data_IF_897952863980
#
_entry.id   IF_897952863980
#
_cell.length_a   1.000
_cell.length_b   1.000
_cell.length_c   1.000
_cell.angle_alpha   90.00
_cell.angle_beta   90.00
_cell.angle_gamma   90.00
#
_symmetry.space_group_name_H-M   'P 1'
#
loop_
_entity.id
_entity.type
_entity.pdbx_description
1 polymer ?
#
# COMPACT_ATOMS: atom_id res chain seq x y z
N UNK A 1 56.96 -43.18 4.22
CA UNK A 1 56.04 -43.68 3.22
C UNK A 1 55.09 -44.50 3.53
N UNK A 2 53.89 -43.57 4.02
CA UNK A 2 52.70 -43.45 4.45
C UNK A 2 51.77 -42.52 3.61
N UNK A 3 51.00 -43.55 2.62
CA UNK A 3 49.73 -42.73 1.54
C UNK A 3 48.55 -42.55 2.96
N UNK A 4 47.86 -41.74 2.73
CA UNK A 4 46.67 -41.42 3.67
C UNK A 4 45.50 -41.29 1.86
N UNK A 5 44.48 -42.07 1.94
CA UNK A 5 43.62 -42.30 1.35
C UNK A 5 42.91 -40.69 1.28
N UNK A 6 42.65 -40.65 -0.08
CA UNK A 6 41.83 -39.25 -0.60
C UNK A 6 39.88 -39.53 -0.14
N UNK A 7 39.83 -38.81 0.28
CA UNK A 7 38.68 -38.69 0.56
C UNK A 7 37.85 -38.50 -0.29
N UNK A 8 37.57 -38.87 -1.16
CA UNK A 8 36.43 -38.93 -2.19
C UNK A 8 35.52 -37.74 -1.79
N UNK A 9 35.45 -36.84 -2.04
CA UNK A 9 34.22 -35.74 -1.54
C UNK A 9 32.93 -36.27 -2.81
N UNK A 10 32.05 -36.83 -2.00
CA UNK A 10 31.01 -37.15 -3.10
C UNK A 10 29.99 -36.13 -2.87
N UNK A 11 29.40 -35.85 -3.83
CA UNK A 11 29.17 -34.97 -4.09
C UNK A 11 27.05 -35.15 -3.82
N UNK A 12 26.56 -33.98 -2.75
CA UNK A 12 25.23 -33.89 -2.46
C UNK A 12 24.59 -35.19 -3.78
N UNK A 13 23.66 -36.27 -3.42
CA UNK A 13 22.19 -36.47 -4.73
C UNK A 13 21.58 -35.31 -4.74
N UNK A 14 21.62 -35.20 -6.21
CA UNK A 14 21.13 -34.72 -6.98
C UNK A 14 19.50 -35.29 -6.55
N UNK A 15 19.04 -34.30 -5.00
CA UNK A 15 17.43 -34.80 -4.68
C UNK A 15 16.50 -33.71 -5.01
N UNK A 16 17.03 -33.39 -6.62
CA UNK A 16 15.38 -33.31 -7.80
C UNK A 16 14.76 -34.27 -7.46
N UNK A 17 14.65 -35.38 -6.25
CA UNK A 17 13.80 -36.85 -6.13
C UNK A 17 12.65 -35.78 -5.68
N UNK A 18 11.67 -35.32 -6.77
CA UNK A 18 9.83 -35.75 -6.50
C UNK A 18 9.76 -34.49 -5.19
N UNK A 19 9.83 -33.65 -4.79
CA UNK A 19 8.72 -33.27 -4.53
C UNK A 19 7.38 -33.03 -5.93
N UNK A 20 6.68 -34.16 -5.66
CA UNK A 20 5.72 -34.28 -6.11
C UNK A 20 4.51 -33.21 -5.30
N UNK A 21 4.13 -32.17 -6.50
CA UNK A 21 3.05 -31.48 -5.74
C UNK A 21 2.37 -32.26 -5.25
N UNK A 22 2.37 -31.63 -3.70
CA UNK A 22 1.50 -32.34 -2.67
C UNK A 22 0.02 -31.94 -3.51
N UNK A 23 -0.32 -33.15 -4.24
CA UNK A 23 -1.89 -33.13 -4.31
C UNK A 23 -2.87 -32.35 -3.26
N UNK A 24 -3.92 -31.89 -3.39
CA UNK A 24 -4.74 -31.57 -2.13
C UNK A 24 -4.67 -32.92 -1.21
N UNK A 25 -4.29 -33.93 -1.59
CA UNK A 25 -4.91 -34.55 -0.65
C UNK A 25 -3.75 -34.72 0.79
N UNK A 26 -2.46 -34.15 0.91
CA UNK A 26 -1.82 -34.15 1.78
C UNK A 26 -1.46 -32.85 2.96
N UNK A 27 -2.79 -31.74 2.34
CA UNK A 27 -2.95 -30.66 2.82
C UNK A 27 -4.27 -31.20 4.23
N UNK A 28 -3.21 -30.47 5.49
CA UNK A 28 -4.33 -30.41 6.64
C UNK A 28 -5.78 -29.89 6.21
N UNK A 29 -7.03 -30.40 6.56
CA UNK A 29 -8.41 -29.69 5.73
C UNK A 29 -8.32 -28.05 7.01
N UNK A 30 -8.10 -27.67 6.27
CA UNK A 30 -8.92 -26.64 6.75
C UNK A 30 -10.38 -26.02 6.85
N UNK A 31 -10.54 -25.56 7.74
CA UNK A 31 -11.89 -25.59 7.69
C UNK A 31 -12.90 -25.65 6.81
N UNK A 32 -13.52 -26.72 6.38
CA UNK A 32 -14.35 -26.42 4.93
C UNK A 32 -14.91 -25.25 4.72
N UNK A 33 -14.98 -24.38 3.82
CA UNK A 33 -15.82 -23.43 3.54
C UNK A 33 -17.12 -23.39 3.65
N UNK A 34 -17.56 -24.77 4.32
CA UNK A 34 -18.94 -25.08 4.90
C UNK A 34 -19.41 -23.95 5.64
N UNK A 35 -20.81 -23.93 5.59
CA UNK A 35 -21.31 -22.44 6.62
C UNK A 35 -21.47 -21.24 5.96
N UNK A 36 -23.02 -20.35 6.30
CA UNK A 36 -23.25 -18.97 5.58
C UNK A 36 -23.07 -18.40 6.00
N UNK A 37 -23.33 -17.23 5.64
CA UNK A 37 -22.39 -15.91 6.22
C UNK A 37 -22.78 -15.57 7.77
N UNK A 38 -23.99 -15.54 7.76
CA UNK A 38 -24.45 -15.65 9.11
C UNK A 38 -23.43 -16.12 10.30
N UNK A 39 -23.49 -17.95 9.84
CA UNK A 39 -22.80 -18.62 10.69
C UNK A 39 -21.38 -18.30 10.97
N UNK A 40 -20.80 -17.79 9.70
CA UNK A 40 -19.14 -17.43 10.05
C UNK A 40 -19.35 -16.01 10.59
N UNK A 41 -19.94 -14.89 10.26
CA UNK A 41 -20.43 -13.83 11.22
C UNK A 41 -19.92 -14.18 12.44
N UNK A 42 -21.01 -14.88 12.64
CA UNK A 42 -21.31 -15.11 14.64
C UNK A 42 -20.08 -16.04 15.14
N UNK A 43 -19.50 -16.59 14.05
CA UNK A 43 -17.86 -17.63 14.78
C UNK A 43 -16.84 -16.16 14.84
N UNK A 44 -16.66 -15.14 13.96
CA UNK A 44 -16.21 -14.41 13.75
C UNK A 44 -16.02 -13.35 14.87
N UNK A 45 -17.38 -12.83 15.31
CA UNK A 45 -17.47 -11.76 16.56
C UNK A 45 -17.33 -12.11 18.06
N UNK A 46 -17.65 -13.88 17.99
CA UNK A 46 -16.93 -14.63 18.93
C UNK A 46 -15.53 -14.46 19.18
N UNK A 47 -14.69 -14.86 17.88
CA UNK A 47 -13.04 -14.98 18.44
C UNK A 47 -12.29 -14.21 17.96
N UNK A 48 -12.84 -13.16 16.86
CA UNK A 48 -11.90 -12.04 16.47
C UNK A 48 -12.00 -10.45 17.46
N UNK A 49 -10.81 -10.20 18.04
CA UNK A 49 -11.24 -8.73 18.70
C UNK A 49 -12.01 -7.95 17.47
N UNK A 50 -12.84 -6.82 18.49
CA UNK A 50 -13.85 -6.12 17.52
C UNK A 50 -13.48 -4.89 17.08
N UNK A 51 -11.93 -4.82 16.92
CA UNK A 51 -11.25 -3.13 16.00
C UNK A 51 -11.70 -3.12 14.79
N UNK A 52 -12.51 -4.03 14.11
CA UNK A 52 -13.00 -3.43 13.04
C UNK A 52 -14.75 -3.82 12.84
N UNK A 53 -15.33 -4.14 13.70
CA UNK A 53 -17.10 -4.22 13.91
C UNK A 53 -16.85 -5.88 13.37
N UNK A 54 -18.29 -5.88 13.00
CA UNK A 54 -19.00 -7.46 12.71
C UNK A 54 -18.51 -7.09 10.69
N UNK A 55 -18.35 -8.32 10.50
CA UNK A 55 -18.03 -7.94 8.94
C UNK A 55 -18.80 -7.90 8.05
N UNK A 56 -18.82 -6.93 6.90
CA UNK A 56 -20.07 -7.12 6.01
C UNK A 56 -20.28 -8.67 5.25
N UNK A 57 -19.66 -9.13 4.50
CA UNK A 57 -19.44 -10.11 4.04
C UNK A 57 -18.24 -11.22 4.74
N UNK A 58 -18.73 -12.31 4.23
CA UNK A 58 -17.49 -13.36 4.37
C UNK A 58 -16.85 -14.00 3.48
N UNK A 59 -16.12 -13.15 2.71
CA UNK A 59 -15.04 -13.65 1.65
C UNK A 59 -14.39 -15.14 1.51
N UNK A 60 -14.87 -16.30 0.42
CA UNK A 60 -14.23 -17.44 0.61
C UNK A 60 -13.17 -17.56 -0.44
N UNK A 61 -13.43 -16.77 -2.00
CA UNK A 61 -13.07 -17.20 -2.40
C UNK A 61 -12.58 -15.83 -3.49
N UNK A 62 -11.80 -15.50 -4.28
CA UNK A 62 -11.50 -14.94 -5.48
C UNK A 62 -10.97 -15.34 -6.32
N UNK A 63 -11.22 -14.25 -8.13
CA UNK A 63 -10.83 -14.57 -9.16
C UNK A 63 -10.96 -12.95 -9.76
N UNK A 64 -9.70 -13.04 -10.00
CA UNK A 64 -9.46 -11.27 -11.27
C UNK A 64 -9.98 -10.44 -9.83
N UNK A 65 -10.66 -9.90 -10.48
CA UNK A 65 -11.31 -9.05 -10.08
C UNK A 65 -12.57 -8.91 -9.20
N UNK A 66 -13.06 -10.08 -9.20
CA UNK A 66 -14.21 -10.75 -8.20
C UNK A 66 -13.93 -11.22 -6.96
N UNK A 67 -14.37 -11.38 -5.98
CA UNK A 67 -14.74 -11.73 -5.18
C UNK A 67 -16.36 -12.69 -4.48
N UNK A 68 -16.00 -13.83 -4.23
CA UNK A 68 -17.55 -14.43 -3.44
C UNK A 68 -17.32 -14.79 -2.21
N UNK A 69 -18.64 -14.70 -1.51
CA UNK A 69 -19.04 -14.88 -0.08
C UNK A 69 -19.26 -16.63 0.10
N UNK A 70 -19.47 -16.69 1.45
CA UNK A 70 -19.83 -17.66 1.79
C UNK A 70 -21.36 -18.71 1.43
N UNK A 71 -22.55 -17.68 1.04
CA UNK A 71 -23.58 -17.96 0.31
C UNK A 71 -23.10 -18.41 -1.46
N UNK A 72 -22.00 -17.94 -1.66
CA UNK A 72 -21.73 -18.13 -3.00
C UNK A 72 -22.13 -16.74 -3.90
N UNK A 73 -22.13 -15.45 -3.38
CA UNK A 73 -22.39 -14.16 -3.64
C UNK A 73 -21.25 -13.61 -4.62
N UNK A 74 -21.75 -13.13 -5.76
CA UNK A 74 -20.24 -12.42 -6.77
C UNK A 74 -20.61 -11.23 -6.16
N UNK A 75 -19.01 -10.70 -5.73
CA UNK A 75 -19.14 -9.39 -6.40
C UNK A 75 -17.57 -8.89 -6.90
N UNK A 76 -17.85 -7.57 -7.68
CA UNK A 76 -16.75 -6.95 -8.28
C UNK A 76 -16.15 -6.09 -6.83
N UNK A 77 -14.94 -7.03 -7.29
CA UNK A 77 -13.95 -5.84 -5.75
C UNK A 77 -13.39 -4.37 -6.75
N UNK A 78 -13.55 -3.53 -6.53
CA UNK A 78 -13.39 -2.12 -7.00
C UNK A 78 -12.61 -1.82 -5.28
N UNK A 79 -12.33 -2.26 -4.54
CA UNK A 79 -11.44 -1.47 -2.95
C UNK A 79 -10.50 -2.33 -3.60
N UNK A 80 -10.25 -3.63 -3.90
CA UNK A 80 -8.96 -4.51 -3.87
C UNK A 80 -8.08 -4.44 -2.76
N UNK A 81 -8.77 -5.07 -1.76
CA UNK A 81 -8.18 -5.30 -0.34
C UNK A 81 -7.29 -3.92 -0.26
N UNK A 82 -7.90 -2.43 -0.33
CA UNK A 82 -8.06 -1.06 -0.14
C UNK A 82 -6.04 -0.89 -0.72
N UNK A 83 -6.23 -0.71 -1.89
CA UNK A 83 -5.44 -1.03 -2.53
C UNK A 83 -4.13 -1.79 -3.22
N UNK A 84 -4.21 -2.90 -2.59
CA UNK A 84 -3.20 -3.96 -2.13
C UNK A 84 -3.07 -5.25 -3.33
N UNK A 85 -4.59 -5.38 -3.90
CA UNK A 85 -4.29 -6.89 -4.83
C UNK A 85 -4.36 -6.07 -6.21
N UNK A 86 -3.26 -5.99 -6.73
CA UNK A 86 -2.86 -5.03 -7.68
C UNK A 86 -2.96 -5.44 -8.90
N UNK A 87 -2.64 -7.44 -9.18
CA UNK A 87 -2.95 -8.44 -9.69
C UNK A 87 -4.30 -9.11 -9.90
N UNK A 88 -5.10 -8.56 -8.79
CA UNK A 88 -6.36 -9.16 -8.71
C UNK A 88 -6.46 -10.37 -7.97
N UNK A 89 -7.13 -11.62 -7.25
CA UNK A 89 -7.00 -12.42 -6.65
C UNK A 89 -6.49 -13.71 -7.30
N UNK A 90 -6.25 -14.24 -7.05
CA UNK A 90 -5.61 -15.51 -7.12
C UNK A 90 -4.82 -15.83 -8.24
N UNK A 91 -4.02 -14.58 -8.76
CA UNK A 91 -3.13 -14.74 -9.97
C UNK A 91 -2.45 -15.74 -10.31
N UNK A 92 -2.08 -16.33 -11.48
CA UNK A 92 -1.65 -17.88 -11.84
C UNK A 92 -0.17 -17.95 -11.35
N UNK A 93 0.43 -16.28 -11.89
CA UNK A 93 1.74 -16.03 -12.08
C UNK A 93 2.19 -15.95 -10.26
N UNK A 94 1.57 -15.37 -9.82
CA UNK A 94 1.83 -14.68 -8.22
C UNK A 94 1.50 -16.01 -7.38
N UNK A 95 0.68 -17.28 -7.90
CA UNK A 95 0.70 -18.17 -6.86
C UNK A 95 1.65 -19.05 -7.19
N UNK A 96 2.17 -19.21 -8.69
CA UNK A 96 3.22 -20.44 -8.62
C UNK A 96 4.42 -19.63 -8.16
N UNK A 97 4.77 -18.54 -8.12
CA UNK A 97 5.59 -17.71 -7.87
C UNK A 97 6.11 -17.89 -6.24
N UNK A 98 4.82 -17.96 -5.26
CA UNK A 98 5.05 -18.14 -3.83
C UNK A 98 5.14 -19.67 -3.54
N UNK A 99 4.11 -20.47 -4.19
CA UNK A 99 4.08 -21.59 -3.68
C UNK A 99 5.60 -22.66 -4.27
N UNK A 100 6.25 -21.81 -5.47
CA UNK A 100 7.56 -22.25 -5.80
C UNK A 100 8.59 -22.01 -4.83
N UNK A 101 8.41 -20.85 -4.00
CA UNK A 101 9.58 -20.59 -3.47
C UNK A 101 9.49 -20.67 -1.93
N UNK A 102 7.81 -21.04 -1.63
CA UNK A 102 7.78 -21.94 -0.25
C UNK A 102 8.44 -22.93 -0.17
N UNK A 103 7.93 -23.54 -1.38
CA UNK A 103 8.76 -24.88 -1.58
C UNK A 103 10.49 -25.54 -1.92
N UNK A 104 11.07 -24.14 -1.70
CA UNK A 104 12.37 -23.99 -2.04
C UNK A 104 13.41 -23.43 -0.29
N UNK A 105 12.28 -22.12 0.01
CA UNK A 105 12.97 -21.96 1.14
C UNK A 105 12.14 -20.62 1.28
N UNK A 106 11.20 -21.02 2.69
CA UNK A 106 10.27 -20.28 2.84
C UNK A 106 10.60 -18.72 3.80
N UNK A 107 11.32 -19.02 4.79
CA UNK A 107 11.90 -17.95 5.65
C UNK A 107 13.47 -18.36 5.99
N UNK A 108 14.22 -17.35 6.26
CA UNK A 108 15.32 -17.49 6.78
C UNK A 108 15.77 -16.06 7.82
N UNK A 109 16.46 -16.13 8.76
CA UNK A 109 16.76 -15.03 9.63
C UNK A 109 17.60 -13.82 8.72
N UNK A 110 17.53 -12.49 8.87
CA UNK A 110 18.45 -11.28 8.01
C UNK A 110 19.62 -11.61 8.41
N UNK A 111 19.67 -12.76 9.20
CA UNK A 111 21.71 -12.98 9.60
C UNK A 111 22.17 -13.31 7.83
N UNK A 112 21.38 -13.64 7.29
CA UNK A 112 21.55 -14.73 6.06
C UNK A 112 21.01 -13.94 4.86
N UNK A 113 21.59 -14.12 3.64
CA UNK A 113 20.61 -13.70 2.85
C UNK A 113 20.12 -14.76 1.89
N UNK A 114 19.16 -14.35 1.34
CA UNK A 114 18.85 -15.13 0.12
C UNK A 114 18.54 -14.20 -1.35
N UNK A 115 18.65 -14.77 -2.48
CA UNK A 115 18.45 -14.48 -3.67
C UNK A 115 17.69 -13.57 -4.05
N UNK A 116 16.72 -13.96 -4.01
CA UNK A 116 15.04 -13.29 -3.84
C UNK A 116 14.79 -11.83 -3.08
N UNK A 117 15.64 -11.62 -1.83
CA UNK A 117 16.19 -10.43 -1.34
C UNK A 117 16.52 -9.69 -1.66
N UNK A 118 18.30 -10.09 -2.29
CA UNK A 118 19.00 -8.95 -3.07
C UNK A 118 18.16 -8.91 -4.30
N UNK A 119 17.64 -9.09 -5.02
CA UNK A 119 17.06 -8.91 -6.78
C UNK A 119 16.02 -7.91 -6.37
N UNK A 120 15.05 -8.39 -5.03
CA UNK A 120 14.18 -7.41 -4.60
C UNK A 120 14.40 -6.15 -4.59
N UNK A 121 15.52 -5.93 -3.42
CA UNK A 121 16.21 -4.92 -3.43
C UNK A 121 16.47 -4.26 -4.05
N UNK A 122 17.49 -4.95 -5.16
CA UNK A 122 18.47 -4.28 -6.47
C UNK A 122 16.99 -3.64 -7.44
N UNK A 123 15.67 -4.62 -7.75
CA UNK A 123 14.88 -4.14 -8.61
C UNK A 123 13.77 -2.53 -8.01
N UNK A 124 13.73 -2.97 -6.51
CA UNK A 124 13.08 -1.43 -5.81
C UNK A 124 13.73 0.00 -5.93
N UNK A 125 15.44 -0.20 -6.04
CA UNK A 125 16.39 0.72 -6.64
C UNK A 125 16.46 1.13 -8.15
N UNK A 126 16.07 0.43 -8.72
CA UNK A 126 16.11 0.73 -10.35
C UNK A 126 14.63 1.16 -10.41
N UNK A 127 13.77 1.06 -10.12
CA UNK A 127 12.39 1.34 -10.12
C UNK A 127 12.40 2.81 -9.56
N UNK A 128 12.92 2.91 -8.94
CA UNK A 128 12.70 4.25 -7.75
C UNK A 128 14.05 5.36 -8.85
N UNK A 129 14.96 4.84 -9.56
CA UNK A 129 15.62 5.76 -10.27
C UNK A 129 16.86 6.02 -9.16
N UNK A 130 17.24 5.20 -8.13
CA UNK A 130 17.75 6.00 -7.02
C UNK A 130 18.80 6.05 -7.15
N UNK A 131 19.84 7.24 -6.97
CA UNK A 131 21.36 6.95 -7.60
C UNK A 131 22.38 6.22 -6.30
N UNK A 132 23.78 5.94 -6.82
CA UNK A 132 24.30 5.26 -6.07
C UNK A 132 24.58 5.46 -5.00
N UNK A 133 24.70 4.15 -4.25
CA UNK A 133 24.99 4.12 -2.57
C UNK A 133 23.69 4.52 -1.88
N UNK A 134 22.77 4.37 -2.73
CA UNK A 134 20.89 3.93 -1.94
C UNK A 134 20.83 2.77 -1.50
N UNK A 135 20.22 2.63 -0.51
CA UNK A 135 19.63 0.85 0.04
C UNK A 135 18.51 0.96 0.15
N UNK A 136 17.91 -0.53 0.10
CA UNK A 136 16.53 -0.54 0.73
C UNK A 136 16.55 -1.56 2.09
N UNK A 137 15.61 -1.17 2.94
CA UNK A 137 15.07 -1.58 4.45
C UNK A 137 14.10 -2.29 3.89
N UNK A 138 14.13 -3.93 3.73
CA UNK A 138 12.33 -4.64 3.87
C UNK A 138 11.95 -5.23 5.00
N UNK A 139 10.75 -4.45 5.23
CA UNK A 139 9.39 -5.09 5.90
C UNK A 139 8.78 -5.96 5.53
N UNK A 140 7.70 -6.31 6.43
CA UNK A 140 6.45 -6.69 6.26
C UNK A 140 4.89 -6.30 5.68
N UNK A 141 5.44 -4.67 6.33
CA UNK A 141 3.70 -3.69 6.33
C UNK A 141 4.63 -1.78 6.09
N UNK A 142 3.10 -1.54 5.19
CA UNK A 142 3.85 -0.13 5.25
C UNK A 142 4.00 0.46 6.63
N UNK A 143 3.38 0.14 7.76
CA UNK A 143 3.25 0.80 8.86
C UNK A 143 4.51 0.72 9.78
N UNK A 144 5.30 -0.55 9.18
CA UNK A 144 7.21 -1.33 9.61
C UNK A 144 7.90 0.09 8.71
N UNK A 145 7.38 0.06 7.80
CA UNK A 145 8.71 1.17 6.55
C UNK A 145 8.28 2.33 7.32
N UNK A 146 7.22 2.70 7.90
CA UNK A 146 7.16 4.34 8.25
C UNK A 146 7.83 4.42 9.47
N UNK A 147 7.45 2.85 10.49
CA UNK A 147 8.34 2.91 11.66
C UNK A 147 9.76 3.30 11.23
N UNK A 148 10.74 2.45 10.46
CA UNK A 148 11.89 2.62 9.63
C UNK A 148 12.16 4.00 9.71
N UNK A 149 11.18 4.54 9.01
CA UNK A 149 11.30 5.67 8.24
C UNK A 149 11.19 7.20 9.24
N UNK A 150 10.51 7.09 10.34
CA UNK A 150 10.44 7.78 11.56
C UNK A 150 11.97 7.27 12.50
N UNK A 151 12.26 6.34 12.78
CA UNK A 151 13.30 6.09 13.46
C UNK A 151 14.80 6.48 12.76
N UNK A 152 14.67 6.28 11.30
CA UNK A 152 15.68 6.83 10.37
C UNK A 152 15.84 8.40 10.26
N UNK A 153 14.74 9.19 10.59
CA UNK A 153 15.05 10.49 10.83
C UNK A 153 14.93 10.93 11.97
N UNK A 154 14.71 10.05 13.61
CA UNK A 154 15.12 10.09 14.67
C UNK A 154 16.77 10.36 14.71
N UNK A 155 17.29 9.21 14.02
CA UNK A 155 19.13 9.09 13.93
C UNK A 155 19.57 10.43 13.11
N UNK A 156 18.76 10.92 11.84
CA UNK A 156 19.34 12.27 11.09
C UNK A 156 19.46 13.39 12.12
N UNK A 157 18.08 13.62 12.87
CA UNK A 157 18.14 14.56 14.01
C UNK A 157 18.93 14.75 14.84
N UNK A 158 20.40 13.77 15.56
CA UNK A 158 20.72 13.77 16.23
C UNK A 158 20.42 14.44 17.72
N UNK A 159 18.78 14.31 17.66
CA UNK A 159 18.46 14.83 18.87
C UNK A 159 18.55 16.47 19.00
N UNK A 160 18.88 16.84 17.95
CA UNK A 160 18.93 18.59 18.19
C UNK A 160 17.90 19.03 17.05
N UNK A 161 16.59 18.11 16.56
CA UNK A 161 15.76 18.75 15.34
C UNK A 161 14.50 17.74 16.07
N UNK A 162 13.23 18.26 17.16
CA UNK A 162 12.69 17.64 17.76
C UNK A 162 11.51 17.40 16.47
N UNK A 163 11.27 18.71 15.46
CA UNK A 163 10.36 18.63 15.14
C UNK A 163 10.20 17.95 13.62
N UNK A 164 8.85 17.10 13.53
CA UNK A 164 9.16 16.13 12.07
C UNK A 164 7.19 16.72 11.80
N UNK A 165 7.13 17.23 10.66
CA UNK A 165 5.63 17.68 10.06
C UNK A 165 5.64 16.63 9.01
N UNK A 166 4.15 16.58 9.13
CA UNK A 166 3.39 15.77 8.45
C UNK A 166 2.42 16.55 7.76
N UNK A 167 0.85 16.22 6.90
CA UNK A 167 0.14 16.87 6.50
C UNK A 167 -1.49 16.64 7.32
N UNK A 168 -2.27 17.61 7.30
CA UNK A 168 -3.66 17.40 7.89
C UNK A 168 -4.14 16.09 6.71
N UNK A 169 -5.06 14.75 7.35
CA UNK A 169 -5.08 13.63 6.54
C UNK A 169 -4.49 13.05 6.59
N UNK A 170 -3.01 12.69 6.45
CA UNK A 170 -2.26 11.97 6.46
C UNK A 170 -2.75 11.00 7.32
N UNK A 171 -2.31 9.57 6.44
CA UNK A 171 -2.65 8.47 7.09
C UNK A 171 -1.33 7.09 6.99
N UNK A 172 -0.70 7.41 7.91
CA UNK A 172 1.04 6.61 7.72
C UNK A 172 1.32 5.49 8.48
N UNK A 173 0.18 4.59 9.48
CA UNK A 173 0.16 3.94 9.93
C UNK A 173 -0.84 3.72 11.68
N UNK A 174 -0.85 2.65 12.41
CA UNK A 174 -1.23 1.91 13.16
C UNK A 174 -0.55 1.73 14.73
N UNK A 175 1.33 1.37 14.34
CA UNK A 175 1.91 0.92 14.81
C UNK A 175 2.22 2.97 15.67
N UNK A 176 2.86 2.87 17.24
CA UNK A 176 2.78 4.09 17.97
C UNK A 176 3.42 4.82 16.95
N UNK A 177 4.43 4.71 16.78
CA UNK A 177 5.52 5.92 15.90
C UNK A 177 4.77 6.31 14.60
N UNK A 178 4.69 5.26 13.76
CA UNK A 178 3.58 5.66 12.24
C UNK A 178 2.27 6.07 13.03
N UNK A 179 1.48 5.81 13.95
CA UNK A 179 0.19 6.27 14.48
C UNK A 179 0.84 8.16 15.01
N UNK A 180 1.72 7.84 15.81
CA UNK A 180 1.83 9.65 15.44
C UNK A 180 1.86 10.74 14.49
N UNK A 181 2.59 9.80 13.84
CA UNK A 181 2.08 10.82 12.07
C UNK A 181 0.77 10.70 10.91
N UNK A 182 -0.12 10.01 12.06
CA UNK A 182 -1.45 9.50 11.46
C UNK A 182 -2.60 10.77 11.89
N UNK A 183 -2.92 11.65 11.02
CA UNK A 183 -3.52 12.89 11.71
C UNK A 183 -4.95 12.50 12.31
N UNK A 184 -5.64 11.79 12.07
CA UNK A 184 -7.22 11.40 12.42
C UNK A 184 -7.14 11.09 14.05
N UNK A 185 -7.57 12.50 14.52
CA UNK A 185 -7.30 12.21 15.91
C UNK A 185 -8.11 10.56 16.61
N UNK A 186 -9.36 10.78 16.35
CA UNK A 186 -9.84 9.39 16.93
C UNK A 186 -9.37 7.97 17.16
N UNK A 187 -8.40 8.03 16.24
CA UNK A 187 -7.13 6.74 16.14
C UNK A 187 -5.79 7.28 16.99
N UNK A 188 -5.44 8.63 17.56
CA UNK A 188 -4.36 8.93 18.29
C UNK A 188 -4.92 8.86 19.62
N UNK A 189 -5.91 9.67 20.08
CA UNK A 189 -6.23 9.92 21.40
C UNK A 189 -6.35 8.61 22.32
N UNK A 190 -6.52 7.19 22.10
CA UNK A 190 -6.76 6.49 22.73
C UNK A 190 -5.65 5.77 23.28
N UNK A 191 -4.37 6.35 22.78
CA UNK A 191 -3.00 5.76 22.59
C UNK A 191 -2.24 6.69 23.10
N UNK A 192 -2.16 8.10 23.68
CA UNK A 192 -1.68 9.22 23.94
C UNK A 192 -1.14 8.82 25.62
N UNK A 193 0.42 9.09 25.47
CA UNK A 193 1.00 9.90 24.59
C UNK A 193 2.00 8.91 23.44
N UNK A 194 1.90 9.87 22.33
CA UNK A 194 2.20 8.77 21.58
C UNK A 194 3.94 9.67 21.22
N UNK A 195 4.71 9.03 20.41
CA UNK A 195 5.71 9.79 20.30
C UNK A 195 6.17 11.21 20.41
N UNK A 196 6.87 11.78 20.41
CA UNK A 196 6.49 13.76 20.37
C UNK A 196 7.48 14.09 19.41
N UNK A 197 6.97 15.51 19.01
CA UNK A 197 7.03 16.32 18.15
C UNK A 197 6.65 16.65 16.93
N UNK A 198 5.95 15.46 16.48
CA UNK A 198 5.09 15.59 15.17
C UNK A 198 4.00 16.91 15.64
N UNK A 199 3.66 17.31 14.33
CA UNK A 199 3.26 18.56 13.67
C UNK A 199 2.65 18.18 12.09
N UNK A 200 1.39 19.03 12.46
CA UNK A 200 0.84 18.48 11.55
C UNK A 200 0.40 20.25 10.65
N UNK A 201 0.55 20.15 9.43
CA UNK A 201 0.26 21.59 8.37
C UNK A 201 -1.08 21.13 7.70
N UNK A 202 -1.47 21.96 7.30
CA UNK A 202 -2.96 22.32 6.35
C UNK A 202 -2.25 21.25 4.66
N UNK A 203 -3.15 20.37 4.34
CA UNK A 203 -3.21 19.76 2.94
C UNK A 203 -2.92 20.22 2.07
N UNK A 204 -1.83 20.68 1.04
CA UNK A 204 -1.53 21.48 0.13
C UNK A 204 -1.40 22.78 0.52
N UNK A 205 -1.28 23.91 1.67
CA UNK A 205 -0.80 24.84 2.15
C UNK A 205 0.50 25.03 1.88
N UNK A 206 0.83 25.73 0.85
CA UNK A 206 2.06 26.41 0.29
C UNK A 206 2.37 27.52 1.60
N UNK A 207 2.10 28.33 1.64
CA UNK A 207 1.77 29.57 2.74
C UNK A 207 2.61 28.87 4.13
N UNK A 208 1.57 27.91 4.79
CA UNK A 208 1.84 27.19 5.89
C UNK A 208 2.95 26.57 5.97
N UNK A 209 2.91 25.72 4.67
CA UNK A 209 4.43 24.65 4.63
C UNK A 209 6.23 25.75 4.70
N UNK A 210 5.54 27.17 3.76
CA UNK A 210 6.71 28.20 4.67
C UNK A 210 7.25 28.42 5.70
N UNK A 211 5.64 29.51 6.15
CA UNK A 211 5.43 29.46 7.34
C UNK A 211 6.47 28.41 8.47
N UNK A 212 6.29 27.22 8.73
CA UNK A 212 6.58 26.16 9.23
C UNK A 212 8.18 26.47 9.05
N UNK A 213 8.84 26.51 8.52
CA UNK A 213 10.43 26.11 8.03
C UNK A 213 11.08 27.75 7.97
N UNK A 214 10.36 28.55 8.33
CA UNK A 214 10.74 30.20 8.50
C UNK A 214 10.59 30.49 9.82
N UNK A 215 9.84 29.99 10.59
CA UNK A 215 9.72 29.66 12.29
C UNK A 215 10.41 28.66 12.48
N UNK A 216 12.00 28.23 12.47
CA UNK A 216 12.87 27.19 13.65
C UNK A 216 13.12 25.99 12.25
N UNK A 217 13.42 26.30 11.31
CA UNK A 217 12.88 25.54 9.93
C UNK A 217 14.72 24.42 10.35
N UNK A 218 15.27 24.85 10.95
CA UNK A 218 16.53 23.89 11.41
C UNK A 218 15.98 23.23 12.32
N UNK A 219 15.17 23.34 13.07
CA UNK A 219 14.61 22.08 14.38
C UNK A 219 14.21 20.97 13.31
N UNK A 220 13.70 20.95 12.40
CA UNK A 220 12.68 20.66 11.47
C UNK A 220 13.67 19.11 10.81
N UNK A 221 13.19 17.72 11.06
CA UNK A 221 14.02 16.26 11.04
C UNK A 221 13.35 15.82 10.07
N UNK A 222 12.41 16.04 9.69
CA UNK A 222 11.58 15.44 8.66
C UNK A 222 10.23 16.33 8.34
N UNK A 223 9.89 16.00 6.80
CA UNK A 223 8.29 16.10 6.33
C UNK A 223 8.30 14.63 5.39
N UNK A 224 7.11 14.32 5.98
CA UNK A 224 6.20 13.17 5.71
C UNK A 224 5.31 13.36 5.06
N UNK A 225 5.34 13.42 3.94
CA UNK A 225 4.00 13.39 2.40
C UNK A 225 3.75 12.10 2.06
N UNK A 226 2.08 11.73 2.18
CA UNK A 226 1.34 11.15 0.83
C UNK A 226 1.58 11.99 -0.21
N UNK A 227 2.17 11.52 -1.45
CA UNK A 227 2.20 12.36 -3.31
C UNK A 227 0.57 12.34 -3.86
N UNK A 228 -0.02 10.98 -3.10
CA UNK A 228 -2.06 11.60 -2.70
C UNK A 228 -2.40 11.00 -1.29
N UNK A 229 -2.96 11.41 -1.09
CA UNK A 229 -3.51 11.02 0.03
C UNK A 229 -4.93 9.96 -0.22
N UNK A 230 -4.74 8.74 0.39
CA UNK A 230 -5.78 7.65 0.20
C UNK A 230 -6.99 7.81 0.81
N UNK A 231 -6.80 7.65 2.49
CA UNK A 231 -7.63 8.05 3.18
C UNK A 231 -8.24 9.13 3.57
N UNK A 232 -7.84 9.96 3.40
CA UNK A 232 -8.56 11.37 2.94
C UNK A 232 -9.59 11.98 1.59
N UNK A 233 -9.59 10.62 1.14
CA UNK A 233 -10.79 10.85 -0.08
C UNK A 233 -9.57 11.16 -1.11
N UNK A 234 -8.94 10.46 -1.17
CA UNK A 234 -7.93 10.09 -3.19
C UNK A 234 -7.30 11.72 -3.59
N UNK A 235 -6.73 12.73 -2.59
CA UNK A 235 -5.89 14.18 -2.58
C UNK A 235 -4.78 14.01 -3.12
N UNK A 236 -4.62 14.31 -4.22
CA UNK A 236 -3.18 14.46 -4.94
C UNK A 236 -2.97 15.78 -4.54
N UNK A 237 -1.71 15.85 -4.11
CA UNK A 237 -0.79 16.88 -3.79
C UNK A 237 -1.13 18.20 -4.72
N UNK A 238 -1.61 19.61 -4.89
CA UNK A 238 -1.01 20.82 -5.59
C UNK A 238 -0.14 20.48 -6.49
N UNK A 239 -0.26 20.98 -7.86
CA UNK A 239 0.80 21.34 -8.57
C UNK A 239 2.29 21.94 -7.71
N UNK A 240 3.25 21.94 -7.91
CA UNK A 240 4.51 22.49 -7.53
C UNK A 240 4.94 22.25 -5.31
N UNK A 241 3.80 21.93 -4.93
CA UNK A 241 3.88 21.42 -3.68
C UNK A 241 4.89 20.73 -2.95
N UNK A 242 5.54 19.24 -4.11
CA UNK A 242 6.14 19.03 -2.94
C UNK A 242 7.52 19.75 -3.72
N UNK A 243 7.86 20.22 -5.00
CA UNK A 243 9.14 20.77 -5.71
C UNK A 243 9.33 22.13 -4.46
N UNK A 244 8.45 22.61 -4.28
CA UNK A 244 8.43 23.80 -2.81
C UNK A 244 8.82 22.97 -1.04
N UNK A 245 8.40 21.53 -0.93
CA UNK A 245 8.99 20.76 0.11
C UNK A 245 10.35 20.43 -0.20
N UNK A 246 10.77 19.82 -1.25
CA UNK A 246 12.27 19.77 -1.62
C UNK A 246 13.15 20.95 -1.68
N UNK A 247 12.75 21.73 -1.82
CA UNK A 247 13.22 23.11 -1.69
C UNK A 247 13.43 23.33 0.16
N UNK A 248 12.71 23.46 0.71
CA UNK A 248 12.50 23.94 1.86
C UNK A 248 13.54 22.66 2.85
N UNK A 249 13.15 21.83 2.72
CA UNK A 249 13.78 20.79 3.25
C UNK A 249 15.31 20.48 3.08
N UNK A 250 15.43 20.93 1.54
CA UNK A 250 17.39 20.71 1.48
C UNK A 250 17.76 21.88 1.96
N UNK A 251 17.06 23.31 2.19
CA UNK A 251 17.66 24.64 2.53
C UNK A 251 17.96 24.45 4.17
N UNK A 252 17.06 23.57 4.72
CA UNK A 252 17.33 23.72 6.11
C UNK A 252 17.87 21.99 6.43
N UNK A 253 18.24 21.38 5.79
CA UNK A 253 19.03 20.16 5.82
C UNK A 253 18.04 19.39 6.96
N UNK A 254 16.21 19.20 6.44
CA UNK A 254 15.51 17.98 6.97
C UNK A 254 15.03 17.39 5.78
N UNK A 255 14.98 16.11 6.28
CA UNK A 255 14.56 14.67 5.35
C UNK A 255 13.11 14.98 4.43
N UNK A 256 12.97 14.81 3.07
CA UNK A 256 11.98 14.55 2.85
C UNK A 256 11.54 13.08 2.43
N UNK A 257 10.56 12.73 3.25
CA UNK A 257 9.68 11.31 3.29
C UNK A 257 8.34 10.92 2.77
N UNK A 258 8.68 10.64 1.52
CA UNK A 258 7.08 10.28 0.45
C UNK A 258 7.01 8.87 1.07
N UNK A 259 5.57 8.61 1.54
CA UNK A 259 4.97 7.77 1.56
C UNK A 259 4.09 7.20 0.51
N UNK A 260 4.55 5.86 -0.52
CA UNK A 260 4.15 5.51 -1.51
C UNK A 260 3.54 4.24 -1.37
N UNK A 261 3.22 3.63 -0.02
CA UNK A 261 2.58 2.74 0.53
C UNK A 261 1.04 2.79 -0.32
N UNK A 262 0.18 3.69 -0.27
CA UNK A 262 -0.70 3.56 -1.31
C UNK A 262 -0.37 3.68 -2.73
N UNK A 263 0.08 4.91 -2.90
CA UNK A 263 -0.13 5.49 -4.35
C UNK A 263 1.08 4.76 -5.10
N UNK A 264 1.74 4.33 -4.66
CA UNK A 264 3.11 3.76 -5.59
C UNK A 264 3.01 2.46 -5.95
N UNK A 265 3.99 1.80 -6.34
CA UNK A 265 3.73 -0.20 -7.18
C UNK A 265 2.82 0.25 -8.32
N UNK A 266 2.40 1.03 -9.14
CA UNK A 266 1.76 0.76 -10.33
C UNK A 266 0.47 1.97 -10.30
N UNK A 267 0.25 2.14 -9.05
CA UNK A 267 -1.48 2.34 -8.75
C UNK A 267 -1.92 3.68 -9.60
N UNK A 268 -0.88 4.39 -9.64
CA UNK A 268 -0.91 5.44 -10.03
C UNK A 268 -0.71 5.67 -11.64
N UNK A 269 0.01 4.74 -12.54
CA UNK A 269 -0.04 4.31 -13.90
C UNK A 269 2.00 5.01 -13.78
N UNK A 270 2.36 4.75 -12.79
CA UNK A 270 3.94 5.01 -12.30
C UNK A 270 4.44 4.03 -11.29
N UNK A 271 5.35 3.85 -11.42
CA UNK A 271 5.74 2.93 -10.11
C UNK A 271 5.52 3.82 -9.12
N UNK A 272 5.99 5.17 -9.20
CA UNK A 272 5.95 5.91 -7.79
C UNK A 272 4.81 6.97 -8.16
N UNK A 273 4.13 7.85 -7.06
CA UNK A 273 3.15 9.08 -8.11
C UNK A 273 4.30 10.03 -7.73
N UNK A 274 5.54 10.39 -7.36
CA UNK A 274 5.97 11.50 -7.43
C UNK A 274 6.90 11.73 -8.77
N UNK A 275 6.75 10.24 -9.60
CA UNK A 275 7.54 10.83 -10.98
C UNK A 275 6.23 10.72 -11.79
N UNK A 276 5.13 11.54 -11.52
CA UNK A 276 4.75 12.01 -12.45
C UNK A 276 4.74 13.34 -12.67
N UNK A 277 4.90 14.30 -13.65
CA UNK A 277 5.62 15.55 -13.71
C UNK A 277 4.88 16.79 -12.84
N UNK A 278 3.41 16.14 -12.68
CA UNK A 278 2.35 17.37 -12.34
C UNK A 278 2.51 17.43 -10.80
N UNK A 279 2.78 15.81 -10.32
CA UNK A 279 2.81 15.29 -9.12
C UNK A 279 4.19 15.64 -8.46
N UNK A 280 4.94 15.59 -8.83
CA UNK A 280 6.58 15.62 -8.24
C UNK A 280 7.32 16.15 -8.71
N UNK A 281 6.87 16.83 -10.12
CA UNK A 281 7.82 18.00 -10.87
C UNK A 281 9.49 17.58 -10.60
N UNK A 282 9.63 15.99 -10.90
CA UNK A 282 10.95 15.43 -11.01
C UNK A 282 11.93 15.78 -9.38
N UNK A 283 10.88 15.71 -8.25
CA UNK A 283 11.57 16.30 -7.25
C UNK A 283 12.40 14.37 -6.53
N UNK A 284 13.70 14.53 -6.11
CA UNK A 284 13.80 13.17 -5.94
C UNK A 284 14.06 13.78 -4.09
N UNK A 285 13.28 12.48 -3.62
CA UNK A 285 12.77 12.61 -2.08
C UNK A 285 14.41 11.83 -1.41
N UNK A 286 14.45 12.08 0.03
CA UNK A 286 15.61 11.20 0.71
C UNK A 286 15.28 9.91 1.13
N UNK A 287 13.42 9.63 1.58
CA UNK A 287 13.00 8.32 1.72
C UNK A 287 11.68 8.09 0.73
N UNK A 288 11.84 6.72 0.40
CA UNK A 288 10.46 6.26 0.03
C UNK A 288 10.13 5.49 0.38
N UNK A 289 8.46 5.15 1.09
CA UNK A 289 8.10 4.15 1.54
C UNK A 289 6.78 3.52 0.92
N UNK A 290 7.24 1.77 0.77
CA UNK A 290 6.26 1.33 0.21
C UNK A 290 5.79 0.14 0.61
N UNK A 291 4.34 -0.01 0.49
CA UNK A 291 4.09 -1.64 0.57
C UNK A 291 2.87 -1.93 -0.77
N UNK A 292 1.52 -2.55 0.31
CA UNK A 292 0.24 -2.70 -0.19
C UNK A 292 0.54 -3.25 -1.48
N UNK A 293 0.33 -2.96 -2.75
CA UNK A 293 0.29 -3.25 -4.18
C UNK A 293 1.94 -3.87 -4.35
N UNK A 294 3.12 -3.54 -3.50
CA UNK A 294 4.34 -4.60 -3.78
C UNK A 294 4.40 -6.05 -3.90
N UNK A 295 3.38 -6.52 -3.18
CA UNK A 295 2.79 -8.00 -3.04
C UNK A 295 1.60 -8.60 -3.42
N UNK A 296 1.33 -7.78 -4.32
CA UNK A 296 0.27 -8.14 -5.39
C UNK A 296 -1.27 -8.75 -4.12
N UNK A 297 -1.22 -8.74 -2.86
CA UNK A 297 -1.80 -9.50 -1.66
C UNK A 297 -1.26 -10.23 -0.59
N UNK A 298 0.36 -10.49 -1.12
CA UNK A 298 1.29 -10.93 -0.04
C UNK A 298 1.69 -9.90 0.80
N UNK A 299 2.07 -10.29 2.20
CA UNK A 299 2.35 -8.59 3.11
C UNK A 299 4.10 -9.03 3.18
N UNK A 300 4.29 -7.85 2.71
CA UNK A 300 5.80 -7.05 2.06
C UNK A 300 5.31 -5.79 2.30
N UNK A 301 6.36 -4.94 2.59
CA UNK A 301 6.73 -3.77 2.62
C UNK A 301 8.22 -3.36 2.42
N UNK A 302 8.71 -1.82 2.12
CA UNK A 302 10.25 -1.85 2.46
C UNK A 302 10.02 0.03 2.70
N UNK A 303 11.74 0.28 2.86
CA UNK A 303 11.87 1.91 2.71
C UNK A 303 13.03 1.59 1.98
N UNK A 304 13.13 2.81 0.85
CA UNK A 304 14.28 3.14 0.18
C UNK A 304 15.05 4.55 0.42
N UNK A 305 15.87 4.15 1.18
CA UNK A 305 16.79 5.14 1.20
C UNK A 305 17.62 5.87 0.27
N UNK A 306 17.53 6.97 -0.34
CA UNK A 306 18.38 7.57 -1.02
C UNK A 306 19.71 7.94 -0.87
N UNK A 307 21.23 7.20 -1.90
CA UNK A 307 22.15 8.28 -1.64
C UNK A 307 22.48 7.42 0.03
N UNK A 308 24.31 7.22 -0.30
CA UNK A 308 24.99 6.84 0.79
C UNK A 308 24.74 7.58 2.21
N UNK A 309 24.11 8.76 2.33
CA UNK A 309 24.31 9.56 3.46
C UNK A 309 22.93 8.93 4.37
N UNK A 310 21.72 9.31 3.58
CA UNK A 310 20.70 8.70 4.32
C UNK A 310 20.71 7.14 4.32
N UNK A 311 21.53 6.29 3.49
CA UNK A 311 21.42 4.91 3.41
C UNK A 311 22.37 4.41 5.06
N UNK A 312 22.66 5.37 5.12
CA UNK A 312 23.71 5.04 6.34
C UNK A 312 23.31 5.60 7.62
N UNK A 313 22.33 6.27 7.84
CA UNK A 313 21.52 6.32 9.28
C UNK A 313 21.33 5.56 10.02
N UNK A 314 20.48 4.55 9.11
CA UNK A 314 20.53 2.91 10.21
C UNK A 314 21.66 1.98 9.58
N UNK A 315 22.80 1.81 11.21
CA UNK A 315 23.90 1.21 10.98
C UNK A 315 23.45 -0.43 11.52
N UNK A 316 24.34 -1.40 11.63
CA UNK A 316 23.87 -2.73 12.57
C UNK A 316 23.48 -2.52 13.63
N UNK A 317 22.58 -3.44 13.65
CA UNK A 317 22.13 -3.41 15.18
C UNK A 317 21.14 -2.42 15.59
N UNK A 318 20.47 -0.83 14.64
CA UNK A 318 19.74 0.23 15.13
C UNK A 318 18.92 -0.16 14.47
N UNK A 319 18.13 -1.31 13.76
CA UNK A 319 17.02 -1.52 12.92
C UNK A 319 16.77 -3.29 12.62
N UNK A 320 15.67 -3.59 12.80
CA UNK A 320 15.53 -5.29 12.70
C UNK A 320 13.99 -5.73 12.35
N UNK A 321 14.11 -6.68 11.45
CA UNK A 321 12.44 -7.22 11.42
C UNK A 321 12.83 -8.49 11.27
N UNK A 322 11.85 -9.73 11.88
CA UNK A 322 12.15 -11.33 11.55
C UNK A 322 11.89 -11.49 10.28
N UNK A 323 10.89 -11.02 9.86
CA UNK A 323 9.74 -11.47 8.48
C UNK A 323 10.13 -10.64 6.96
N UNK A 324 10.40 -8.99 7.57
CA UNK A 324 10.82 -8.21 6.57
C UNK A 324 11.73 -8.70 5.52
N UNK A 325 11.90 -9.04 4.22
CA UNK A 325 12.54 -9.48 3.12
C UNK A 325 12.49 -10.65 3.18
N UNK A 326 11.69 -12.01 3.72
CA UNK A 326 12.14 -13.31 3.86
C UNK A 326 12.14 -13.62 2.14
N UNK A 327 12.27 -14.75 1.93
CA UNK A 327 12.24 -15.35 0.79
C UNK A 327 11.04 -15.53 0.08
N UNK A 328 9.88 -15.64 0.87
CA UNK A 328 8.57 -16.05 0.43
C UNK A 328 7.75 -14.51 -0.30
N UNK A 329 7.77 -13.79 0.36
CA UNK A 329 7.46 -12.16 0.51
C UNK A 329 8.31 -11.25 -0.51
N UNK A 330 9.38 -11.72 -0.96
CA UNK A 330 10.48 -11.33 -1.76
C UNK A 330 10.22 -11.80 -3.20
N UNK A 331 9.60 -13.21 -3.59
CA UNK A 331 9.28 -13.75 -4.75
C UNK A 331 7.95 -13.12 -4.95
N UNK A 332 7.19 -13.12 -4.02
CA UNK A 332 5.47 -12.22 -4.55
C UNK A 332 6.10 -11.09 -4.95
N UNK A 333 7.03 -10.29 -4.44
CA UNK A 333 7.14 -8.93 -4.91
C UNK A 333 7.20 -8.83 -6.23
N UNK A 334 8.40 -9.73 -6.62
CA UNK A 334 9.68 -9.52 -8.16
C UNK A 334 8.14 -10.29 -8.71
N UNK A 335 7.13 -11.32 -8.77
CA UNK A 335 5.93 -11.60 -9.57
C UNK A 335 5.20 -10.84 -10.02
N UNK A 336 5.04 -9.88 -8.71
CA UNK A 336 3.91 -8.85 -8.76
C UNK A 336 4.58 -7.94 -9.86
N UNK A 337 5.59 -7.06 -9.34
CA UNK A 337 6.79 -6.11 -11.02
C UNK A 337 6.61 -6.71 -11.89
N UNK A 338 7.09 -8.11 -11.94
CA UNK A 338 7.13 -8.88 -13.37
C UNK A 338 5.77 -9.04 -14.42
N UNK A 339 4.75 -8.75 -13.84
CA UNK A 339 3.69 -8.89 -14.27
C UNK A 339 3.32 -7.86 -14.37
N UNK A 340 3.11 -6.55 -14.07
CA UNK A 340 3.12 -5.58 -14.33
C UNK A 340 4.05 -4.97 -15.84
N UNK A 341 5.22 -5.23 -15.76
CA UNK A 341 5.86 -4.69 -16.50
C UNK A 341 5.36 -6.04 -18.16
N UNK A 342 5.10 -6.85 -18.10
CA UNK A 342 5.13 -8.11 -18.97
C UNK A 342 3.86 -7.56 -19.66
N UNK A 343 2.72 -6.90 -18.74
CA UNK A 343 1.75 -6.88 -18.93
C UNK A 343 0.89 -5.68 -19.85
N UNK A 344 1.68 -4.61 -19.27
CA UNK A 344 1.94 -3.31 -19.35
C UNK A 344 0.97 -2.67 -19.10
N UNK A 345 0.92 -3.21 -17.75
CA UNK A 345 -0.01 -2.57 -16.54
C UNK A 345 -0.26 -1.19 -16.34
N UNK A 346 1.08 -0.57 -15.99
CA UNK A 346 1.77 0.90 -16.29
C UNK A 346 0.35 1.74 -16.92
N UNK A 347 1.05 1.53 -18.58
CA UNK A 347 0.19 2.03 -19.18
C UNK A 347 -1.38 1.90 -19.42
N UNK A 348 -2.14 0.88 -18.81
CA UNK A 348 -3.07 0.28 -18.94
C UNK A 348 -3.78 0.79 -17.58
N UNK A 349 -3.40 0.54 -16.76
CA UNK A 349 -3.83 1.78 -15.51
C UNK A 349 -4.08 3.05 -15.60
N UNK A 350 -3.49 3.80 -16.26
CA UNK A 350 -2.91 5.18 -16.64
C UNK A 350 -4.68 5.65 -17.65
N UNK A 351 -4.47 4.51 -18.77
CA UNK A 351 -5.22 4.92 -19.64
C UNK A 351 -7.12 4.42 -19.38
N UNK A 352 -7.40 3.19 -18.49
CA UNK A 352 -8.24 3.10 -17.65
C UNK A 352 -8.56 3.90 -16.87
N UNK A 353 -8.18 4.48 -15.94
CA UNK A 353 -7.76 5.35 -14.88
C UNK A 353 -8.92 6.54 -15.54
N UNK A 354 -8.06 7.32 -16.92
CA UNK A 354 -8.69 8.13 -17.42
C UNK A 354 -9.77 8.15 -18.05
N UNK A 355 -10.54 6.59 -18.84
CA UNK A 355 -11.75 6.55 -19.10
C UNK A 355 -12.73 6.43 -18.13
N UNK A 356 -11.99 5.98 -17.03
CA UNK A 356 -13.16 5.60 -15.90
C UNK A 356 -13.46 6.67 -15.36
N UNK A 357 -12.71 7.97 -15.02
CA UNK A 357 -12.84 8.83 -14.27
C UNK A 357 -13.92 9.83 -15.69
N UNK A 358 -13.37 9.82 -16.74
CA UNK A 358 -14.47 10.64 -17.86
C UNK A 358 -15.72 9.80 -17.80
N UNK A 359 -16.28 8.47 -17.65
CA UNK A 359 -17.10 8.13 -17.50
C UNK A 359 -18.05 8.23 -16.51
N UNK A 360 -17.53 8.46 -15.77
CA UNK A 360 -17.77 8.85 -13.69
C UNK A 360 -18.69 10.17 -13.56
N UNK A 361 -17.55 11.07 -14.57
CA UNK A 361 -18.37 12.87 -14.61
C UNK A 361 -19.64 12.74 -15.74
N UNK A 362 -19.34 12.00 -16.90
CA UNK A 362 -20.42 11.89 -17.99
C UNK A 362 -21.83 11.01 -17.60
N UNK A 363 -21.55 11.24 -15.94
CA UNK A 363 -23.29 10.52 -15.85
C UNK A 363 -23.61 11.37 -15.56
N UNK A 364 -23.65 12.67 -15.71
CA UNK A 364 -23.71 13.78 -15.05
C UNK A 364 -24.71 14.16 -13.97
N UNK A 365 -24.72 12.66 -12.93
CA UNK A 365 -25.51 12.62 -12.03
C UNK A 365 -25.29 13.92 -10.82
N UNK A 366 -26.31 14.61 -10.71
CA UNK A 366 -26.58 15.81 -9.55
C UNK A 366 -25.67 15.88 -8.63
N UNK A 367 -25.43 14.68 -7.81
CA UNK A 367 -25.25 13.93 -6.32
C UNK A 367 -23.52 13.51 -6.62
N UNK A 368 -22.92 13.63 -7.70
CA UNK A 368 -21.76 13.45 -7.93
C UNK A 368 -20.87 14.88 -8.44
N UNK A 369 -20.18 15.57 -6.93
CA UNK A 369 -19.79 16.73 -6.79
C UNK A 369 -18.03 16.71 -7.76
N UNK A 370 -17.43 16.03 -7.44
CA UNK A 370 -16.09 15.95 -8.12
C UNK A 370 -15.53 14.29 -8.68
N UNK A 371 -15.13 14.14 -9.57
CA UNK A 371 -14.55 13.00 -9.79
C UNK A 371 -12.93 13.49 -9.86
N UNK A 372 -12.13 12.83 -8.91
CA UNK A 372 -10.43 13.06 -9.12
C UNK A 372 -9.95 11.44 -9.04
N UNK A 373 -8.52 12.03 -8.47
CA UNK A 373 -7.66 10.84 -8.86
C UNK A 373 -6.49 10.08 -9.90
N UNK A 374 -5.54 9.85 -9.83
CA UNK A 374 -4.25 9.54 -10.76
C UNK A 374 -4.36 7.70 -10.89
N UNK A 375 -4.32 7.79 -11.78
CA UNK A 375 -4.41 6.46 -12.71
C UNK A 375 -5.66 5.08 -12.20
N UNK A 376 -5.71 4.25 -11.21
CA UNK A 376 -6.51 3.46 -10.85
C UNK A 376 -6.80 3.58 -9.14
N UNK A 377 -6.51 4.89 -8.78
CA UNK A 377 -6.57 5.65 -7.33
C UNK A 377 -8.03 6.41 -7.57
N UNK A 378 -9.15 6.51 -7.41
CA UNK A 378 -10.22 7.26 -7.90
C UNK A 378 -11.13 7.33 -6.80
N UNK A 379 -11.24 8.90 -6.53
CA UNK A 379 -12.53 9.53 -5.84
C UNK A 379 -13.61 10.08 -6.63
N UNK A 380 -14.95 9.43 -6.16
CA UNK A 380 -16.28 9.89 -6.66
C UNK A 380 -16.66 10.63 -5.27
N UNK A 381 -16.38 12.12 -5.22
CA UNK A 381 -16.95 12.74 -4.78
C UNK A 381 -18.03 13.33 -5.10
N UNK A 382 -19.08 12.98 -3.16
CA UNK A 382 -20.56 13.50 -3.58
C UNK A 382 -21.04 14.90 -2.96
N UNK A 383 -21.38 15.39 -3.34
CA UNK A 383 -22.40 16.76 -2.84
C UNK A 383 -23.09 16.71 -1.58
N UNK A 384 -23.34 15.43 -0.82
CA UNK A 384 -23.59 14.99 0.52
C UNK A 384 -23.17 14.18 1.13
N UNK A 385 -22.94 13.69 2.94
CA UNK A 385 -22.50 12.52 3.53
C UNK A 385 -23.55 11.60 3.28
N UNK A 386 -23.22 10.82 2.19
CA UNK A 386 -24.00 9.66 1.61
C UNK A 386 -23.23 8.65 1.46
N UNK A 387 -21.92 8.77 1.36
CA UNK A 387 -21.07 7.77 0.81
C UNK A 387 -21.11 6.32 1.51
N UNK A 388 -21.13 6.28 2.98
CA UNK A 388 -21.83 4.79 3.46
C UNK A 388 -22.57 4.14 3.04
N UNK A 389 -24.11 4.60 2.34
CA UNK A 389 -25.18 4.44 2.13
C UNK A 389 -24.70 3.82 0.57
N UNK A 390 -24.48 4.92 -0.14
CA UNK A 390 -23.94 4.39 -1.50
C UNK A 390 -23.15 3.18 -1.51
N UNK A 391 -22.31 2.80 -0.60
CA UNK A 391 -21.09 1.76 -0.58
C UNK A 391 -22.79 0.43 -0.45
N UNK A 392 -23.20 0.69 0.43
CA UNK A 392 -23.96 -0.64 1.31
C UNK A 392 -24.78 -0.74 -0.37
N UNK A 393 -25.57 0.05 -0.62
CA UNK A 393 -26.26 0.03 -1.93
C UNK A 393 -25.63 -0.55 -2.97
N UNK A 394 -24.24 -0.32 -3.44
CA UNK A 394 -23.28 -1.06 -4.46
C UNK A 394 -23.31 -2.37 -3.50
N UNK A 395 -22.79 -2.71 -2.44
CA UNK A 395 -22.45 -4.25 -2.16
C UNK A 395 -23.85 -4.93 -2.11
N UNK A 396 -24.94 -4.12 -1.97
CA UNK A 396 -26.13 -5.04 -2.05
C UNK A 396 -26.24 -5.55 -3.85
N UNK A 397 -26.08 -4.40 -4.87
CA UNK A 397 -25.71 -4.58 -5.87
C UNK A 397 -24.90 -5.69 -6.63
N UNK A 398 -23.93 -5.96 -5.85
CA UNK A 398 -23.02 -7.20 -6.03
C UNK A 398 -21.09 -6.43 -6.46
N UNK A 399 -21.21 -4.90 -5.74
CA UNK A 399 -20.17 -4.32 -6.08
C UNK A 399 -19.14 -3.56 -4.98
N UNK A 400 -18.31 -3.98 -4.94
CA UNK A 400 -17.31 -3.79 -2.90
C UNK A 400 -16.68 -2.58 -3.74
N UNK A 401 -17.15 -1.42 -2.85
CA UNK A 401 -16.41 0.02 -3.08
C UNK A 401 -16.05 0.67 -1.47
N UNK A 402 -15.32 1.58 -1.09
CA UNK A 402 -15.04 1.87 -0.08
C UNK A 402 -15.63 3.70 0.30
N UNK A 403 -16.08 3.80 0.90
CA UNK A 403 -16.66 5.11 1.34
C UNK A 403 -15.64 5.52 3.08
N UNK A 404 -14.67 6.21 1.68
CA UNK A 404 -12.95 6.51 3.10
C UNK A 404 -13.29 7.78 3.84
N UNK A 405 -14.55 8.86 3.67
CA UNK A 405 -15.33 9.82 3.92
C UNK A 405 -17.03 9.62 3.99
N UNK A 406 -17.29 11.03 4.96
CA UNK A 406 -18.63 11.06 4.72
C UNK A 406 -18.99 11.06 3.41
N UNK A 407 -18.56 12.10 2.25
CA UNK A 407 -18.98 12.07 1.14
C UNK A 407 -18.13 11.61 -0.08
N UNK A 408 -16.99 10.95 0.59
CA UNK A 408 -16.27 10.11 -0.70
C UNK A 408 -16.44 8.65 -0.70
N UNK A 409 -16.44 8.26 -1.90
CA UNK A 409 -15.62 6.90 -2.52
C UNK A 409 -15.18 6.41 -2.90
N UNK A 410 -14.34 5.67 -2.34
CA UNK A 410 -12.50 5.69 -3.09
C UNK A 410 -12.69 4.44 -4.14
N UNK A 411 -12.47 4.00 -5.21
CA UNK A 411 -11.91 2.96 -5.72
C UNK A 411 -10.37 2.65 -5.96
N UNK A 412 -9.80 1.87 -5.85
CA UNK A 412 -8.52 1.27 -5.98
C UNK A 412 -8.55 -0.28 -6.63
N UNK A 413 -9.24 -0.39 -7.40
CA UNK A 413 -9.44 -1.43 -8.02
C UNK A 413 -8.02 -2.36 -8.59
N UNK A 414 -8.13 -4.33 -8.63
CA UNK A 414 -7.06 -4.88 -9.72
C UNK A 414 -6.57 -3.99 -10.75
N UNK A 415 -5.30 -3.64 -11.20
CA UNK A 415 -4.86 -2.97 -12.54
C UNK A 415 -5.32 -4.27 -13.60
N UNK A 416 -5.78 -5.68 -13.56
CA UNK A 416 -6.52 -6.19 -14.49
C UNK A 416 -7.70 -6.06 -15.32
N UNK A 417 -8.64 -4.99 -14.40
CA UNK A 417 -10.21 -4.63 -14.42
C UNK A 417 -10.13 -3.86 -15.74
N UNK A 418 -11.33 -4.60 -16.53
CA UNK A 418 -11.83 -4.30 -18.34
C UNK A 418 -12.70 -3.08 -18.17
N UNK A 419 -12.98 -2.21 -19.38
CA UNK A 419 -13.95 -1.19 -19.37
C UNK A 419 -15.54 -1.52 -19.03
N UNK A 420 -15.98 -2.92 -19.44
CA UNK A 420 -16.69 -3.63 -19.91
C UNK A 420 -17.35 -4.26 -17.94
N UNK A 421 -16.13 -4.44 -17.47
CA UNK A 421 -16.08 -5.17 -15.78
C UNK A 421 -16.39 -4.01 -14.47
N UNK A 422 -16.22 -2.70 -14.96
CA UNK A 422 -16.07 -1.49 -14.12
C UNK A 422 -17.98 -0.47 -14.69
N UNK A 423 -18.29 -1.09 -15.76
CA UNK A 423 -19.85 -0.59 -16.59
C UNK A 423 -20.44 -0.71 -15.19
N UNK A 424 -20.91 -1.64 -14.67
CA UNK A 424 -21.77 -1.80 -13.57
C UNK A 424 -21.61 -1.08 -12.48
N UNK A 425 -21.13 -0.48 -12.34
CA UNK A 425 -20.37 0.94 -11.24
C UNK A 425 -20.78 2.54 -12.09
N UNK A 426 -20.45 2.17 -13.22
CA UNK A 426 -20.86 3.47 -13.88
C UNK A 426 -22.54 3.41 -14.33
N UNK A 427 -23.05 2.20 -13.98
CA UNK A 427 -24.44 2.63 -14.10
C UNK A 427 -25.13 2.68 -12.96
N UNK A 428 -24.62 2.04 -12.12
CA UNK A 428 -24.76 2.02 -10.58
C UNK A 428 -24.87 3.91 -9.73
N UNK A 429 -23.95 4.67 -10.61
CA UNK A 429 -23.51 5.98 -10.12
C UNK A 429 -24.47 6.72 -11.27
N UNK A 430 -24.72 6.79 -12.19
CA UNK A 430 -25.35 7.51 -12.62
C UNK A 430 -27.11 7.53 -12.82
N UNK A 431 -27.40 6.26 -12.04
CA UNK A 431 -28.75 5.60 -10.99
C UNK A 431 -29.09 6.22 -9.75
N UNK A 432 -27.94 7.13 -9.34
CA UNK A 432 -28.32 7.33 -7.92
C UNK A 432 -29.24 8.18 -7.67
N UNK A 433 -30.15 8.46 -6.70
CA UNK A 433 -31.31 9.26 -6.91
C UNK A 433 -30.73 11.24 -5.99
N UNK A 434 -31.10 11.91 -6.69
CA UNK A 434 -30.30 13.15 -6.34
C UNK A 434 -30.55 13.45 -5.05
N UNK A 435 -31.97 13.44 -4.51
CA UNK A 435 -32.28 13.67 -3.20
C UNK A 435 -31.80 12.45 -2.04
N UNK A 436 -31.08 11.42 -2.35
CA UNK A 436 -30.44 10.29 -1.66
C UNK A 436 -29.86 10.95 -0.34
N UNK A 437 -30.91 10.60 1.17
CA UNK A 437 -30.16 11.04 2.58
C UNK A 437 -29.63 10.00 3.36
N UNK A 438 -28.87 10.60 4.23
CA UNK A 438 -27.76 9.16 4.74
C UNK A 438 -28.53 8.60 5.31
N UNK A 439 -27.89 7.79 5.93
CA UNK A 439 -28.68 6.35 6.51
C UNK A 439 -29.25 7.34 8.19
N UNK A 440 -30.71 7.27 8.31
CA UNK A 440 -30.43 7.97 10.02
C UNK A 440 -29.36 6.87 11.01
N UNK A 441 -28.65 7.18 11.39
CA UNK A 441 -27.64 6.03 12.85
C UNK A 441 -29.04 6.29 13.99
N UNK A 442 -29.24 4.66 13.94
CA UNK A 442 -29.97 4.52 14.93
C UNK A 442 -28.87 3.81 16.28
#
# INVERSE_FOLDING_TARGET
MSSTPDAAVTAPPTSAARHRAAGNEDALPLPAAGGSVAEWTDRYTHAVMDTFGPPQRVLVRGEGPYVWDADGTRYLDLLGGIAVNSLGHAHPTLTAAISAQLGTLGHVSNFFASPAQVALAERLLALAEAPEGSRVFLTSSGTEANEAALKLTRRHSGGTRPRVLALEGAFHGRSMGALSLTHKQAYREPFEPLPPGVEFLPFGDTDALRAAFADGGDQVAALFVEPVQGEAGVRPLPPGYLALARELTTAHGALLVLDEVQSGMGRTGRWFAHQHPHVGGGVRPDVVTVAKGLGGGFPVGGLIAYGPDVAALLGRGQHGTTFGGNPVASAAALATIGVIERDGLLAHVTDLGERLRERLRSTGNPLVREVRGEGLLIAVELAQPVAARVAADALAAGIVVNPCTPTTLRLAPPFVLTDEQVQPFVDLVAALPADLAPEETT
#
